data_IF_196135897787
#
_entry.id   IF_196135897787
#
_cell.length_a   1.000
_cell.length_b   1.000
_cell.length_c   1.000
_cell.angle_alpha   90.00
_cell.angle_beta   90.00
_cell.angle_gamma   90.00
#
_symmetry.space_group_name_H-M   'P 1'
#
loop_
_entity.id
_entity.type
_entity.pdbx_description
1 polymer ?
#
# COMPACT_ATOMS: atom_id res chain seq x y z
N UNK A 1 14.25 -21.15 -5.70
CA UNK A 1 14.39 -19.68 -5.05
C UNK A 1 15.04 -18.85 -5.90
N UNK A 2 14.95 -18.49 -7.07
CA UNK A 2 15.90 -17.75 -7.78
C UNK A 2 15.91 -16.19 -8.08
N UNK A 3 16.66 -15.21 -8.18
CA UNK A 3 16.24 -13.47 -7.86
C UNK A 3 16.42 -13.42 -9.76
N UNK A 4 15.47 -13.27 -10.51
CA UNK A 4 15.22 -13.24 -11.77
C UNK A 4 15.73 -11.58 -11.75
N UNK A 5 16.67 -11.12 -12.62
CA UNK A 5 17.01 -9.79 -13.60
C UNK A 5 16.77 -9.72 -14.82
N UNK A 6 17.30 -8.68 -15.34
CA UNK A 6 17.50 -8.44 -16.80
C UNK A 6 18.48 -9.16 -17.75
N UNK A 7 19.09 -9.69 -17.24
CA UNK A 7 20.11 -10.83 -17.55
C UNK A 7 19.48 -11.51 -18.47
N UNK A 8 20.20 -11.92 -19.71
CA UNK A 8 19.94 -12.85 -20.72
C UNK A 8 19.51 -14.08 -20.34
N UNK A 9 21.03 -14.46 -19.73
CA UNK A 9 20.85 -15.81 -19.31
C UNK A 9 20.19 -16.18 -17.93
N UNK A 10 19.48 -15.73 -17.97
CA UNK A 10 18.09 -15.91 -16.51
C UNK A 10 16.74 -16.55 -17.65
N UNK A 11 17.15 -15.63 -18.80
CA UNK A 11 15.40 -16.08 -19.75
C UNK A 11 15.65 -17.05 -21.16
N UNK A 12 17.09 -17.71 -20.84
CA UNK A 12 17.45 -18.09 -22.13
C UNK A 12 16.86 -19.45 -22.49
N UNK A 13 16.02 -19.41 -23.72
CA UNK A 13 15.70 -20.29 -24.45
C UNK A 13 13.85 -20.26 -23.52
N UNK A 14 13.14 -19.09 -23.41
CA UNK A 14 11.93 -18.72 -23.30
C UNK A 14 11.68 -17.94 -24.15
N UNK A 15 10.50 -17.96 -24.94
CA UNK A 15 9.92 -17.25 -26.11
C UNK A 15 8.58 -15.84 -25.09
N UNK A 16 8.16 -16.70 -24.09
CA UNK A 16 7.17 -15.90 -23.52
C UNK A 16 7.45 -15.78 -21.92
N UNK A 17 7.35 -14.88 -21.14
CA UNK A 17 7.50 -14.41 -20.07
C UNK A 17 6.26 -13.73 -19.02
N UNK A 18 6.42 -14.33 -18.13
CA UNK A 18 4.66 -13.51 -17.46
C UNK A 18 5.22 -13.16 -15.72
N UNK A 19 5.00 -12.05 -15.79
CA UNK A 19 5.30 -11.21 -14.49
C UNK A 19 4.04 -10.85 -13.88
N UNK A 20 4.35 -11.45 -12.69
CA UNK A 20 3.13 -11.30 -11.72
C UNK A 20 3.84 -11.11 -10.27
N UNK A 21 4.88 -9.69 -10.96
CA UNK A 21 5.81 -9.09 -9.27
C UNK A 21 5.11 -8.59 -8.69
N UNK A 22 4.09 -8.57 -8.77
CA UNK A 22 2.69 -7.80 -7.44
C UNK A 22 2.54 -6.43 -7.67
N UNK A 23 2.92 -5.72 -6.46
CA UNK A 23 2.48 -4.20 -6.53
C UNK A 23 3.24 -3.66 -5.10
N UNK A 24 3.69 -2.49 -4.64
CA UNK A 24 4.90 -1.93 -3.58
C UNK A 24 3.29 -0.53 -3.08
N UNK A 25 3.96 -0.32 -1.46
CA UNK A 25 3.57 0.92 -1.16
C UNK A 25 3.84 2.22 -1.95
N UNK A 26 2.87 3.10 -1.50
CA UNK A 26 3.28 4.18 -2.74
C UNK A 26 3.83 5.41 -1.35
N UNK A 27 4.94 6.22 -1.52
CA UNK A 27 5.34 7.38 -0.85
C UNK A 27 5.88 7.97 -1.92
N UNK A 28 4.91 9.41 -1.20
CA UNK A 28 4.63 10.70 -2.47
C UNK A 28 6.16 11.27 -1.83
N UNK A 29 6.74 11.84 -3.10
CA UNK A 29 8.22 12.44 -2.49
C UNK A 29 7.74 14.30 -2.41
N UNK A 30 6.00 14.32 -2.79
CA UNK A 30 5.50 15.61 -1.86
C UNK A 30 5.37 15.81 -0.34
N UNK A 31 5.30 14.60 0.16
CA UNK A 31 5.33 14.70 1.83
C UNK A 31 6.96 14.62 2.14
N UNK A 32 7.34 15.86 2.51
CA UNK A 32 8.51 16.37 3.55
C UNK A 32 8.55 15.42 4.29
N UNK A 33 10.31 14.71 4.77
CA UNK A 33 10.44 13.13 5.49
C UNK A 33 10.13 12.52 5.04
N UNK A 34 9.26 11.77 4.15
CA UNK A 34 8.38 10.16 3.99
C UNK A 34 9.18 9.23 4.03
N UNK A 35 10.55 9.27 3.97
CA UNK A 35 11.56 8.23 4.26
C UNK A 35 12.00 7.74 5.83
N UNK A 36 11.03 8.86 6.58
CA UNK A 36 10.96 8.14 7.81
C UNK A 36 10.09 7.76 8.42
N UNK A 37 8.80 7.46 7.77
CA UNK A 37 7.32 6.71 7.72
C UNK A 37 7.87 5.18 6.92
N UNK A 38 6.92 4.37 8.02
CA UNK A 38 6.87 2.57 7.37
C UNK A 38 5.64 2.25 6.44
N UNK A 39 5.91 0.89 5.52
CA UNK A 39 4.95 0.84 5.05
C UNK A 39 3.75 0.14 5.64
N UNK A 40 2.34 0.11 5.66
CA UNK A 40 1.64 -0.54 5.99
C UNK A 40 1.98 -2.51 6.05
N UNK A 41 2.29 -2.70 4.83
CA UNK A 41 2.73 -4.23 4.35
C UNK A 41 3.56 -4.33 5.39
N UNK A 42 4.78 -3.50 5.49
CA UNK A 42 5.88 -3.92 6.23
C UNK A 42 5.11 -3.97 7.64
N UNK A 43 4.36 -3.63 8.11
CA UNK A 43 4.01 -3.44 9.60
C UNK A 43 3.46 -5.04 9.91
N UNK A 44 1.94 -4.95 9.00
CA UNK A 44 1.01 -6.18 8.70
C UNK A 44 2.17 -7.33 8.42
N UNK A 45 3.14 -7.69 7.89
CA UNK A 45 4.01 -9.02 7.65
C UNK A 45 5.03 -8.79 8.57
N UNK A 46 5.02 -8.06 9.78
CA UNK A 46 6.28 -8.35 11.22
C UNK A 46 7.38 -8.00 10.35
N UNK A 47 7.80 -7.34 9.40
CA UNK A 47 9.03 -6.56 9.21
C UNK A 47 9.33 -5.94 9.88
N UNK A 48 8.81 -4.75 10.33
CA UNK A 48 8.94 -3.17 10.70
C UNK A 48 8.16 -3.46 12.29
N UNK A 49 8.54 -3.08 13.41
CA UNK A 49 8.00 -2.82 14.55
C UNK A 49 7.59 -0.72 14.46
N UNK A 50 6.34 -1.34 15.30
CA UNK A 50 5.95 0.26 15.63
C UNK A 50 6.37 0.89 17.24
N UNK A 51 6.48 2.19 17.28
CA UNK A 51 6.27 2.48 18.70
C UNK A 51 4.78 2.52 19.11
N UNK A 52 4.10 2.67 20.11
CA UNK A 52 3.27 2.88 21.32
C UNK A 52 2.03 3.42 19.82
N UNK A 53 2.25 5.03 20.02
CA UNK A 53 1.24 5.97 19.46
C UNK A 53 1.49 5.75 17.95
N UNK A 54 0.72 5.69 17.16
CA UNK A 54 0.93 4.86 15.80
C UNK A 54 -0.52 6.17 15.11
N UNK A 55 0.79 6.81 13.94
CA UNK A 55 -0.93 7.41 13.54
C UNK A 55 -0.62 6.58 12.05
N UNK A 56 -1.72 5.77 11.58
CA UNK A 56 -1.94 5.25 9.70
C UNK A 56 -2.21 6.48 9.31
N UNK A 57 -1.57 6.74 7.92
CA UNK A 57 -2.00 7.76 6.83
C UNK A 57 -2.37 6.95 5.53
N UNK A 58 -3.90 7.41 5.68
CA UNK A 58 -4.89 6.38 4.84
C UNK A 58 -6.07 5.65 5.32
N UNK A 59 -6.99 5.53 4.84
CA UNK A 59 -8.29 5.38 5.36
C UNK A 59 -9.09 4.17 4.02
N UNK A 60 -8.00 3.63 3.49
CA UNK A 60 -8.55 2.75 2.52
C UNK A 60 -8.56 1.02 3.56
N UNK A 61 -8.79 -0.09 2.28
CA UNK A 61 -8.71 -1.11 3.52
C UNK A 61 -8.18 -1.28 4.34
N UNK A 62 -6.95 -1.28 3.30
CA UNK A 62 -4.92 -1.74 4.27
C UNK A 62 -4.84 -1.04 5.76
N UNK A 63 -5.42 0.35 4.94
CA UNK A 63 -5.16 1.46 6.33
C UNK A 63 -6.35 1.00 7.36
N UNK A 64 -7.23 1.22 7.17
CA UNK A 64 -8.75 -0.04 8.08
C UNK A 64 -7.97 -1.38 8.86
N UNK A 65 -7.57 -1.93 8.12
CA UNK A 65 -7.04 -3.07 8.57
C UNK A 65 -5.52 -3.45 9.88
N UNK A 66 -4.69 -2.36 9.28
CA UNK A 66 -3.56 -2.12 9.90
C UNK A 66 -3.89 -1.55 10.99
N UNK A 67 -5.07 -0.50 11.19
CA UNK A 67 -5.20 0.11 12.47
C UNK A 67 -5.81 -0.77 13.10
N UNK A 68 -6.65 -1.75 12.76
CA UNK A 68 -7.60 -2.39 13.56
C UNK A 68 -6.39 -3.54 14.07
N UNK A 69 -5.32 -3.75 13.60
CA UNK A 69 -4.18 -4.81 13.70
C UNK A 69 -3.54 -4.46 14.84
N UNK A 70 -2.88 -3.19 15.00
CA UNK A 70 -2.23 -2.19 15.80
C UNK A 70 -3.01 -2.32 17.15
N UNK A 71 -4.46 -1.67 16.97
CA UNK A 71 -5.21 -1.49 18.60
C UNK A 71 -5.54 -2.54 19.34
N UNK A 72 -5.90 -3.87 18.02
CA UNK A 72 -6.01 -5.12 18.83
C UNK A 72 -4.83 -5.22 20.17
N UNK A 73 -3.22 -5.28 19.31
CA UNK A 73 -1.99 -5.71 20.12
C UNK A 73 -1.99 -4.28 21.09
N UNK A 74 -3.05 -3.74 21.29
CA UNK A 74 -3.04 -2.44 22.51
C UNK A 74 -2.24 -1.64 22.09
N UNK A 75 -1.77 -1.17 21.02
CA UNK A 75 -1.28 -0.28 20.81
C UNK A 75 -2.44 1.15 20.27
N UNK A 76 -2.16 2.67 20.37
CA UNK A 76 -3.15 3.62 20.13
C UNK A 76 -2.72 4.10 18.66
N UNK A 77 -3.73 3.62 17.95
CA UNK A 77 -3.81 3.76 16.34
C UNK A 77 -4.69 4.24 16.02
N UNK A 78 -4.57 5.27 15.23
CA UNK A 78 -4.95 6.73 14.76
C UNK A 78 -4.94 7.06 13.04
N UNK A 79 -5.96 6.22 12.68
CA UNK A 79 -6.05 6.28 11.33
C UNK A 79 -6.61 8.24 10.64
N UNK A 80 -5.69 8.81 9.86
CA UNK A 80 -6.12 9.39 8.93
C UNK A 80 -6.35 9.01 7.58
N UNK A 81 -8.24 9.16 8.27
CA UNK A 81 -9.10 8.42 6.73
C UNK A 81 -9.08 9.88 5.82
N UNK A 82 -8.27 9.35 4.91
CA UNK A 82 -8.53 9.99 3.41
C UNK A 82 -9.60 9.00 2.94
N UNK A 83 -10.76 10.17 2.18
CA UNK A 83 -11.90 9.62 1.65
C UNK A 83 -11.34 8.28 0.93
N UNK A 84 -12.64 7.29 1.44
CA UNK A 84 -12.49 5.80 1.30
C UNK A 84 -13.06 5.57 -0.02
N UNK A 85 -12.50 6.00 -1.52
CA UNK A 85 -12.90 5.82 -2.63
C UNK A 85 -13.47 4.38 -3.06
N UNK A 86 -12.94 3.15 -2.24
CA UNK A 86 -13.10 1.79 -2.77
C UNK A 86 -13.12 0.95 -1.55
N UNK A 87 -13.55 0.87 -0.70
CA UNK A 87 -14.45 -0.56 -0.09
C UNK A 87 -15.64 -1.25 -0.49
N UNK A 88 -15.80 -2.12 -0.59
CA UNK A 88 -17.07 -2.98 -0.85
C UNK A 88 -18.09 -3.01 0.34
N UNK A 89 -19.22 -2.56 0.30
CA UNK A 89 -20.41 -2.31 1.32
C UNK A 89 -20.38 -2.98 2.31
N UNK A 90 -20.00 -3.98 2.49
CA UNK A 90 -19.85 -5.34 3.76
C UNK A 90 -18.76 -5.19 4.48
N UNK A 91 -17.29 -5.49 3.67
CA UNK A 91 -16.19 -5.28 4.37
C UNK A 91 -16.05 -3.44 5.05
N UNK A 92 -16.73 -2.55 4.63
CA UNK A 92 -16.62 -1.22 5.32
C UNK A 92 -17.52 -1.54 6.36
N UNK A 93 -18.62 -1.64 6.31
CA UNK A 93 -19.43 -2.10 7.83
C UNK A 93 -18.71 -2.83 8.83
N UNK A 94 -18.20 -3.87 8.50
CA UNK A 94 -17.25 -4.20 9.52
C UNK A 94 -15.82 -3.86 10.34
N UNK A 95 -15.39 -3.27 8.74
CA UNK A 95 -14.04 -2.49 9.36
C UNK A 95 -14.76 -1.43 10.27
N UNK A 96 -15.25 -0.82 9.62
CA UNK A 96 -16.13 0.64 10.69
C UNK A 96 -16.16 0.05 12.47
N UNK A 97 -17.16 -1.34 12.47
CA UNK A 97 -17.24 -1.79 13.78
C UNK A 97 -16.26 -1.92 14.41
N UNK A 98 -15.33 -2.38 13.72
CA UNK A 98 -14.03 -2.94 14.52
C UNK A 98 -13.18 -1.83 14.73
N UNK A 99 -12.68 -0.75 13.86
CA UNK A 99 -12.40 0.86 14.49
C UNK A 99 -13.25 1.23 15.60
N UNK A 100 -14.77 1.19 15.63
CA UNK A 100 -15.25 1.55 16.62
C UNK A 100 -14.97 0.84 18.01
N UNK A 101 -14.69 -0.88 18.06
CA UNK A 101 -14.48 -1.36 18.86
C UNK A 101 -13.80 -1.30 19.55
N UNK A 102 -12.26 -1.18 18.72
CA UNK A 102 -10.76 -1.22 19.45
C UNK A 102 -10.54 0.28 19.67
N UNK A 103 -11.78 1.12 19.57
CA UNK A 103 -11.76 2.49 20.32
C UNK A 103 -10.23 3.29 19.11
N UNK A 104 -10.64 3.07 17.96
CA UNK A 104 -9.61 3.79 16.73
C UNK A 104 -10.35 5.51 17.26
N UNK A 105 -9.51 6.07 17.24
CA UNK A 105 -9.27 7.38 17.19
C UNK A 105 -9.44 8.10 15.64
N UNK A 106 -10.35 7.62 14.71
CA UNK A 106 -10.66 8.27 12.94
C UNK A 106 -10.75 9.86 12.74
N UNK A 107 -9.42 10.46 12.42
CA UNK A 107 -9.34 11.63 11.43
C UNK A 107 -9.51 11.61 10.23
N UNK A 108 -10.84 12.28 9.25
CA UNK A 108 -11.42 12.23 8.82
C UNK A 108 -11.02 13.94 8.01
N UNK A 109 -11.05 13.52 6.37
CA UNK A 109 -10.93 14.86 5.82
C UNK A 109 -9.39 15.57 6.19
N UNK A 110 -8.13 15.01 6.56
CA UNK A 110 -7.18 14.88 6.81
C UNK A 110 -6.09 14.96 5.58
N UNK A 111 -5.03 15.58 5.47
CA UNK A 111 -4.07 15.46 4.43
C UNK A 111 -2.72 15.23 5.73
N UNK A 112 -1.49 14.28 4.82
CA UNK A 112 -0.18 14.28 5.56
C UNK A 112 0.94 15.34 4.60
N UNK A 113 1.26 16.41 5.34
CA UNK A 113 2.26 17.24 5.02
C UNK A 113 3.56 16.65 4.64
N UNK A 114 3.89 16.54 6.02
CA UNK A 114 5.47 16.09 6.51
C UNK A 114 5.13 14.71 7.58
N UNK A 115 6.51 14.30 7.69
CA UNK A 115 6.84 13.13 8.85
C UNK A 115 8.29 13.81 9.46
N UNK A 116 8.49 13.92 10.84
CA UNK A 116 9.28 14.61 11.35
C UNK A 116 9.88 13.61 12.74
N UNK A 117 10.43 14.22 13.48
CA UNK A 117 10.63 13.65 14.71
C UNK A 117 9.46 13.66 15.70
N UNK A 118 8.82 14.63 15.59
CA UNK A 118 7.82 14.52 16.57
C UNK A 118 6.29 14.01 16.56
N UNK A 119 6.87 13.20 14.92
CA UNK A 119 4.94 12.23 14.20
C UNK A 119 5.23 13.18 12.99
N UNK A 120 3.96 13.59 13.10
CA UNK A 120 3.34 13.61 11.80
C UNK A 120 2.84 15.36 11.52
N UNK A 121 3.31 16.35 10.57
CA UNK A 121 2.16 17.41 10.36
C UNK A 121 0.89 17.04 9.41
N UNK A 122 -0.28 17.37 9.78
CA UNK A 122 -1.51 17.12 8.98
C UNK A 122 -1.83 18.73 8.89
N UNK A 123 -2.96 18.39 8.08
CA UNK A 123 -4.03 19.57 7.59
C UNK A 123 -5.23 18.83 6.72
N UNK A 124 -6.46 20.09 7.38
CA UNK A 124 -7.44 19.58 6.57
C UNK A 124 -7.43 19.80 5.23
N UNK A 125 -7.83 18.75 4.20
CA UNK A 125 -7.83 18.27 2.84
C UNK A 125 -8.33 19.45 2.12
N UNK A 126 -9.32 20.49 2.34
CA UNK A 126 -9.88 21.52 1.71
C UNK A 126 -9.08 23.14 2.16
N UNK A 127 -8.00 22.63 3.05
CA UNK A 127 -7.02 23.63 3.54
C UNK A 127 -7.68 24.83 4.67
N UNK A 128 -9.17 24.83 5.27
CA UNK A 128 -9.23 25.60 5.95
C UNK A 128 -8.88 25.76 7.26
N UNK A 129 -7.63 24.53 7.85
CA UNK A 129 -7.16 25.24 9.04
C UNK A 129 -5.25 25.35 8.50
N UNK A 130 -4.65 25.87 9.56
CA UNK A 130 -3.04 25.85 9.40
C UNK A 130 -2.86 24.33 9.77
N UNK A 131 -1.50 24.11 9.20
CA UNK A 131 -1.17 23.01 9.31
C UNK A 131 -0.50 22.48 10.87
N UNK A 132 -1.32 21.13 11.44
CA UNK A 132 -1.44 20.26 12.87
C UNK A 132 -0.12 19.62 13.19
N UNK A 133 0.53 20.13 14.35
CA UNK A 133 1.48 18.74 14.37
C UNK A 133 0.31 17.47 15.40
N UNK A 134 0.79 16.63 14.90
CA UNK A 134 0.46 15.53 15.80
C UNK A 134 1.60 14.39 15.86
N UNK A 135 1.51 14.37 17.19
CA UNK A 135 2.87 13.90 18.19
C UNK A 135 2.29 12.06 17.67
N UNK A 136 3.24 11.36 17.33
CA UNK A 136 3.29 10.03 17.35
C UNK A 136 4.84 9.69 17.07
N UNK A 137 4.79 8.21 17.64
CA UNK A 137 6.51 7.47 17.96
C UNK A 137 6.21 7.04 16.27
N UNK A 138 5.39 6.35 15.87
CA UNK A 138 5.47 6.10 14.83
C UNK A 138 4.45 6.29 13.26
N UNK A 139 4.81 6.43 11.77
CA UNK A 139 3.67 7.18 10.77
C UNK A 139 3.80 5.92 10.08
N UNK A 140 3.11 4.97 10.05
CA UNK A 140 2.33 4.08 8.63
C UNK A 140 1.83 4.82 7.55
N UNK A 141 2.35 4.99 6.40
CA UNK A 141 1.65 4.66 5.10
C UNK A 141 0.52 3.32 4.56
N UNK A 142 -0.33 3.54 4.49
CA UNK A 142 -1.40 2.94 3.56
C UNK A 142 -2.45 3.95 2.56
N UNK A 143 -1.40 4.86 2.01
CA UNK A 143 -2.03 5.61 0.94
C UNK A 143 -2.12 5.09 -0.34
N UNK A 144 -2.07 4.11 -0.46
CA UNK A 144 -1.64 3.59 -2.17
C UNK A 144 -0.92 2.08 -1.70
N UNK A 145 -1.02 1.82 -3.47
CA UNK A 145 -0.04 0.66 -4.21
C UNK A 145 0.05 1.19 -5.52
N UNK A 146 1.54 1.11 -6.06
CA UNK A 146 1.48 0.74 -7.29
C UNK A 146 2.10 -0.39 -8.31
N UNK A 147 1.81 -0.65 -9.28
CA UNK A 147 2.48 -1.79 -9.72
C UNK A 147 4.10 -2.03 -9.81
N UNK A 148 4.92 -2.95 -9.25
CA UNK A 148 6.13 -3.33 -9.57
C UNK A 148 6.51 -3.61 -11.48
N UNK A 149 6.94 -2.36 -11.87
CA UNK A 149 6.83 -2.43 -13.21
C UNK A 149 8.56 -2.66 -13.69
N UNK A 150 9.80 -2.64 -12.73
CA UNK A 150 11.12 -2.42 -12.77
C UNK A 150 11.08 -3.19 -13.74
N UNK A 151 11.02 -4.79 -13.49
CA UNK A 151 11.61 -5.87 -14.11
C UNK A 151 11.01 -5.69 -15.60
N UNK A 152 9.79 -5.63 -16.10
CA UNK A 152 9.17 -5.17 -17.33
C UNK A 152 9.92 -4.45 -18.08
N UNK A 153 9.94 -3.23 -17.56
CA UNK A 153 10.77 -2.10 -18.37
C UNK A 153 12.41 -2.73 -18.97
N UNK A 154 12.53 -3.60 -18.05
CA UNK A 154 13.95 -4.32 -18.24
C UNK A 154 14.13 -5.04 -19.99
N UNK A 155 13.08 -5.41 -19.76
CA UNK A 155 13.09 -6.23 -20.94
C UNK A 155 12.39 -5.36 -22.48
N UNK A 156 11.93 -4.19 -21.95
CA UNK A 156 11.90 -3.32 -23.27
C UNK A 156 13.04 -3.48 -24.40
N UNK A 157 12.51 -3.58 -26.03
CA UNK A 157 13.00 -4.38 -27.04
C UNK A 157 14.10 -5.35 -27.02
N UNK A 158 13.54 -6.24 -26.29
CA UNK A 158 13.98 -7.70 -26.70
C UNK A 158 12.96 -8.57 -27.14
N UNK A 159 13.35 -9.44 -27.83
CA UNK A 159 13.08 -10.43 -29.01
C UNK A 159 11.99 -11.24 -27.71
N UNK A 160 11.44 -10.82 -27.07
CA UNK A 160 10.51 -12.05 -25.94
C UNK A 160 9.38 -11.32 -25.58
N UNK A 161 8.30 -11.87 -25.33
CA UNK A 161 6.74 -12.05 -25.34
C UNK A 161 6.91 -11.59 -23.79
N UNK A 162 6.36 -10.73 -23.38
CA UNK A 162 5.78 -10.36 -21.45
C UNK A 162 4.52 -10.28 -21.81
N UNK A 163 3.94 -10.48 -20.55
CA UNK A 163 2.33 -10.09 -19.98
C UNK A 163 2.55 -10.30 -18.65
N UNK A 164 1.98 -8.89 -18.27
CA UNK A 164 1.91 -8.36 -16.96
C UNK A 164 0.75 -8.76 -16.32
N UNK A 165 0.42 -9.25 -15.10
CA UNK A 165 -0.28 -9.74 -14.22
C UNK A 165 -0.68 -9.40 -12.81
N UNK A 166 -2.19 -9.46 -12.88
CA UNK A 166 -2.62 -9.19 -11.26
C UNK A 166 -2.10 -7.72 -11.14
N UNK A 167 -1.77 -7.53 -9.88
CA UNK A 167 -1.21 -6.27 -9.41
C UNK A 167 0.37 -5.87 -9.71
N UNK A 168 0.53 -6.52 -10.37
CA UNK A 168 1.79 -5.92 -11.56
C UNK A 168 1.26 -5.60 -12.68
N UNK A 169 0.34 -5.60 -13.06
CA UNK A 169 -0.48 -4.88 -14.48
C UNK A 169 -1.65 -4.07 -13.82
N UNK A 170 -2.18 -4.16 -12.89
CA UNK A 170 -3.03 -3.04 -11.56
C UNK A 170 -3.49 -3.34 -10.65
N UNK A 171 -3.11 -2.52 -10.01
CA UNK A 171 -3.42 -2.78 -8.21
C UNK A 171 -5.17 -3.21 -8.22
N UNK A 172 -5.23 -4.63 -8.02
CA UNK A 172 -6.55 -4.91 -7.39
C UNK A 172 -6.57 -6.00 -6.58
N UNK A 173 -8.00 -7.20 -6.77
CA UNK A 173 -8.18 -8.02 -5.59
C UNK A 173 -7.34 -9.39 -6.26
N UNK A 174 -7.89 -10.33 -5.53
CA UNK A 174 -7.00 -12.04 -5.29
C UNK A 174 -7.97 -12.33 -6.96
N UNK A 175 -9.47 -12.10 -7.03
CA UNK A 175 -10.57 -12.14 -8.12
C UNK A 175 -9.66 -12.02 -9.74
N UNK A 176 -9.30 -10.52 -9.61
CA UNK A 176 -8.85 -9.85 -10.82
C UNK A 176 -7.52 -10.90 -10.84
N UNK A 177 -6.57 -10.90 -10.33
CA UNK A 177 -5.70 -11.06 -10.02
C UNK A 177 -5.59 -13.00 -11.12
N UNK A 178 -6.57 -13.56 -10.63
CA UNK A 178 -6.91 -15.14 -11.23
C UNK A 178 -7.30 -14.63 -12.44
N UNK A 179 -8.54 -14.10 -12.61
CA UNK A 179 -8.88 -13.65 -14.09
C UNK A 179 -7.63 -13.26 -15.42
N UNK A 180 -7.18 -12.03 -14.86
CA UNK A 180 -5.69 -11.50 -15.35
C UNK A 180 -4.66 -12.90 -16.12
N UNK A 181 -4.45 -13.85 -14.90
CA UNK A 181 -3.37 -15.35 -14.96
C UNK A 181 -4.13 -16.06 -16.14
N UNK A 182 -5.93 -16.41 -16.12
CA UNK A 182 -6.05 -17.64 -17.10
C UNK A 182 -6.59 -16.67 -17.80
N UNK A 183 -7.16 -15.83 -18.12
CA UNK A 183 -6.69 -15.06 -20.01
C UNK A 183 -5.53 -15.04 -20.68
N UNK A 184 -4.43 -14.79 -20.16
CA UNK A 184 -3.12 -14.69 -20.26
C UNK A 184 -2.96 -16.51 -21.31
N UNK A 185 -2.97 -17.32 -19.90
CA UNK A 185 -2.86 -18.20 -20.45
C UNK A 185 -3.74 -19.15 -21.64
N UNK A 186 -5.10 -18.81 -21.22
CA UNK A 186 -6.08 -19.07 -22.08
C UNK A 186 -6.00 -18.73 -23.66
N UNK A 187 -5.18 -17.72 -23.52
CA UNK A 187 -5.04 -16.78 -25.45
C UNK A 187 -3.70 -16.94 -25.82
N UNK A 188 -2.79 -17.86 -24.76
CA UNK A 188 -1.69 -17.77 -25.40
C UNK A 188 -1.22 -19.25 -26.58
N UNK A 189 -0.94 -18.81 -27.76
CA UNK A 189 -0.40 -19.78 -28.72
C UNK A 189 0.49 -20.87 -28.58
#
# INVERSE_FOLDING_TARGET
NTLITADEGQIRGFDTVILATGAESVAPASIKGINKAVSALDVLEGKVSTGKKVLVAGGGQIGCETAVALARDGLEAMPSVMDVMFVPKQPKMMLKAMLEQYKVNMLTGMKLLEVNEKGALIQKTDGSTEPEQLECDTTVLAIGLRPVNALAESFRGRNITIYQIGSARRVGDIFGAVHDAFEVVYNMD
#
